data_IF_901571425261
#
_entry.id   IF_901571425261
#
_cell.length_a   1.000
_cell.length_b   1.000
_cell.length_c   1.000
_cell.angle_alpha   90.00
_cell.angle_beta   90.00
_cell.angle_gamma   90.00
#
_symmetry.space_group_name_H-M   'P 1'
#
loop_
_entity.id
_entity.type
_entity.pdbx_description
1 polymer ?
#
# COMPACT_ATOMS: atom_id res chain seq x y z
N UNK A 1 10.97 22.72 -16.72
CA UNK A 1 10.22 21.67 -17.03
C UNK A 1 9.91 21.08 -15.84
N UNK A 2 8.29 20.70 -15.52
CA UNK A 2 7.96 19.64 -14.82
C UNK A 2 7.47 18.32 -15.27
N UNK A 3 8.30 17.42 -15.35
CA UNK A 3 7.79 15.91 -15.66
C UNK A 3 7.27 15.64 -15.01
N UNK A 4 5.64 15.33 -15.82
CA UNK A 4 4.71 14.58 -14.98
C UNK A 4 5.23 13.04 -14.72
N UNK A 5 4.97 12.68 -13.80
CA UNK A 5 5.69 11.33 -13.09
C UNK A 5 4.57 10.09 -12.70
N UNK A 6 4.04 9.07 -13.55
CA UNK A 6 3.29 8.21 -13.01
C UNK A 6 3.15 7.24 -13.08
N UNK A 7 3.64 6.53 -12.25
CA UNK A 7 3.66 5.04 -11.63
C UNK A 7 2.74 4.39 -11.42
N UNK A 8 2.88 3.08 -11.68
CA UNK A 8 1.56 2.19 -11.36
C UNK A 8 2.44 1.21 -10.20
N UNK A 9 1.95 1.22 -9.06
CA UNK A 9 2.80 0.40 -8.14
C UNK A 9 1.63 -1.48 -8.09
N UNK A 10 1.86 -2.40 -8.06
CA UNK A 10 1.62 -3.48 -8.22
C UNK A 10 2.12 -4.61 -7.13
N UNK A 11 1.37 -5.46 -6.53
CA UNK A 11 1.76 -6.52 -5.50
C UNK A 11 2.38 -7.96 -5.78
N UNK A 12 2.13 -8.34 -7.54
CA UNK A 12 2.73 -9.52 -7.60
C UNK A 12 3.54 -9.88 -7.77
N UNK A 13 4.83 -9.50 -7.19
CA UNK A 13 5.93 -9.74 -7.32
C UNK A 13 6.38 -9.39 -5.77
N UNK A 14 5.71 -8.57 -4.82
CA UNK A 14 5.94 -8.74 -3.47
C UNK A 14 5.83 -10.02 -2.49
N UNK A 15 6.90 -10.17 -1.53
CA UNK A 15 6.44 -11.06 -0.54
C UNK A 15 4.97 -11.20 0.08
N UNK A 16 4.59 -12.74 -0.22
CA UNK A 16 3.29 -12.49 0.97
C UNK A 16 3.96 -12.71 2.17
N UNK A 17 2.62 -11.89 2.93
CA UNK A 17 2.58 -12.13 4.03
C UNK A 17 3.85 -10.50 4.76
N UNK A 18 4.34 -9.93 4.07
CA UNK A 18 5.25 -9.11 4.02
C UNK A 18 4.86 -7.50 3.74
N UNK A 19 5.22 -6.61 3.77
CA UNK A 19 4.72 -5.13 3.36
C UNK A 19 5.65 -5.01 2.13
N UNK A 20 4.94 -4.11 1.15
CA UNK A 20 5.42 -4.29 -0.35
C UNK A 20 7.28 -3.86 0.03
N UNK A 21 8.37 -3.87 -1.13
CA UNK A 21 9.30 -3.05 -0.88
C UNK A 21 9.65 -2.10 -0.51
N UNK A 22 9.99 -1.42 0.56
CA UNK A 22 10.55 0.14 0.57
C UNK A 22 9.25 1.09 1.28
N UNK A 23 7.92 0.15 1.85
CA UNK A 23 6.15 0.44 2.54
C UNK A 23 6.74 0.21 3.91
N UNK A 24 6.23 1.57 4.72
CA UNK A 24 6.66 1.34 5.97
C UNK A 24 5.12 1.33 6.42
N UNK A 25 4.37 0.72 7.73
CA UNK A 25 3.41 0.74 8.25
C UNK A 25 3.52 1.54 9.84
N UNK A 26 2.50 2.07 10.08
CA UNK A 26 1.85 2.04 11.57
C UNK A 26 0.52 2.53 12.24
N UNK A 27 0.69 2.71 12.83
CA UNK A 27 -0.57 3.67 13.55
C UNK A 27 -0.70 5.21 14.24
N UNK A 28 -1.39 6.37 13.69
CA UNK A 28 -1.38 7.09 14.70
C UNK A 28 -2.57 6.80 15.48
N UNK A 29 -2.34 7.16 16.90
CA UNK A 29 -3.06 6.57 18.00
C UNK A 29 -2.92 5.44 18.74
N UNK A 30 -4.23 4.92 18.57
CA UNK A 30 -3.83 3.27 19.28
C UNK A 30 -4.13 2.33 18.40
N UNK A 31 -4.05 0.76 19.02
CA UNK A 31 -4.06 -0.61 18.24
C UNK A 31 -3.42 -1.51 17.50
N UNK A 32 -3.08 -2.44 17.30
CA UNK A 32 -2.59 -3.31 16.37
C UNK A 32 -2.48 -3.40 14.84
N UNK A 33 -2.65 -2.36 13.59
CA UNK A 33 -2.83 -2.45 12.79
C UNK A 33 -2.11 -3.80 11.63
N UNK A 34 -2.56 -4.55 11.00
CA UNK A 34 -1.79 -5.57 10.40
C UNK A 34 -1.57 -4.96 8.64
N UNK A 35 -1.06 -5.05 8.03
CA UNK A 35 -0.69 -4.73 6.78
C UNK A 35 0.21 -5.85 6.06
N UNK A 36 0.32 -6.08 4.79
CA UNK A 36 0.80 -7.58 4.38
C UNK A 36 0.20 -7.90 3.05
N UNK A 37 0.86 -7.65 2.33
CA UNK A 37 0.67 -8.31 0.66
C UNK A 37 -0.28 -9.88 1.09
N UNK A 38 -1.03 -10.10 0.20
CA UNK A 38 -2.05 -11.21 0.83
C UNK A 38 -2.67 -12.03 -1.00
N UNK A 39 -2.59 -13.28 -0.95
CA UNK A 39 -3.32 -13.40 -2.29
C UNK A 39 -4.43 -13.54 -2.30
N UNK A 40 -5.34 -12.73 -3.17
CA UNK A 40 -6.67 -12.89 -3.02
C UNK A 40 -7.67 -12.65 -4.53
N UNK A 41 -8.25 -13.79 -4.77
CA UNK A 41 -9.03 -14.12 -6.04
C UNK A 41 -9.66 -13.45 -6.68
N UNK A 42 -10.19 -12.43 -5.37
CA UNK A 42 -11.38 -11.33 -6.44
C UNK A 42 -10.97 -10.29 -6.22
N UNK A 43 -9.42 -10.06 -6.21
CA UNK A 43 -9.03 -8.72 -6.93
C UNK A 43 -9.01 -8.46 -7.82
N UNK A 44 -9.00 -7.15 -8.03
CA UNK A 44 -9.17 -6.46 -9.30
C UNK A 44 -8.21 -6.81 -10.47
N UNK A 45 -7.22 -6.65 -9.54
CA UNK A 45 -5.90 -6.83 -10.31
C UNK A 45 -5.27 -7.92 -9.46
N UNK A 46 -5.39 -9.09 -9.48
CA UNK A 46 -5.11 -10.55 -9.52
C UNK A 46 -3.27 -10.48 -9.93
N UNK A 47 -2.73 -11.32 -8.96
CA UNK A 47 -2.77 -12.37 -7.47
C UNK A 47 -2.90 -11.91 -6.48
N UNK A 48 -2.43 -10.45 -6.16
CA UNK A 48 -2.43 -9.94 -4.58
C UNK A 48 -2.67 -8.76 -4.46
N UNK A 49 -3.09 -8.60 -3.45
CA UNK A 49 -3.53 -6.96 -3.04
C UNK A 49 -2.76 -6.80 -1.38
N UNK A 50 -2.51 -5.14 -1.30
CA UNK A 50 -1.73 -4.73 -0.07
C UNK A 50 -3.52 -4.78 0.77
N UNK A 51 -3.34 -5.96 1.77
CA UNK A 51 -4.61 -6.01 2.98
C UNK A 51 -4.36 -5.35 4.37
N UNK A 52 -5.56 -4.28 4.75
CA UNK A 52 -5.12 -4.36 6.20
C UNK A 52 -6.38 -5.09 6.67
N UNK A 53 -5.90 -6.26 7.74
CA UNK A 53 -6.47 -7.03 8.63
C UNK A 53 -6.33 -6.87 10.22
N UNK A 54 -5.74 -5.62 10.60
CA UNK A 54 -5.80 -5.16 11.93
C UNK A 54 -6.82 -4.55 12.53
N UNK A 55 -6.55 -3.83 13.48
CA UNK A 55 -7.51 -2.65 13.54
C UNK A 55 -6.35 -1.57 14.28
N UNK A 56 -6.75 -0.61 14.13
CA UNK A 56 -6.71 0.84 15.31
C UNK A 56 -7.07 1.72 14.64
N UNK A 57 -7.06 2.38 15.25
CA UNK A 57 -7.64 4.21 15.18
C UNK A 57 -7.18 5.12 14.00
N UNK A 58 -6.11 5.40 13.34
CA UNK A 58 -5.68 5.32 12.09
C UNK A 58 -4.30 4.39 11.52
N UNK A 59 -4.58 3.68 10.58
CA UNK A 59 -3.76 2.69 10.29
C UNK A 59 -3.34 3.14 8.87
N UNK A 60 -2.34 3.38 9.00
CA UNK A 60 -1.37 3.54 7.67
C UNK A 60 -0.52 3.17 6.98
N UNK A 61 -0.01 3.28 5.64
CA UNK A 61 0.80 2.18 5.03
C UNK A 61 1.02 3.06 4.14
N UNK A 62 2.15 3.70 4.03
CA UNK A 62 2.86 4.91 2.84
C UNK A 62 4.04 4.25 2.10
N UNK A 63 4.35 4.73 1.13
CA UNK A 63 5.58 4.19 0.07
C UNK A 63 6.63 5.48 0.62
N UNK A 64 7.79 5.09 1.19
CA UNK A 64 8.12 6.24 1.66
C UNK A 64 9.30 7.06 0.96
N UNK A 65 9.88 6.59 -0.55
CA UNK A 65 10.61 6.98 -1.35
C UNK A 65 10.09 7.84 -2.33
N UNK A 66 8.30 8.26 -2.71
CA UNK A 66 7.67 9.42 -2.79
C UNK A 66 7.82 10.33 -2.42
N UNK A 67 8.62 11.94 -3.31
CA UNK A 67 8.15 13.05 -2.82
C UNK A 67 7.17 14.25 -4.07
N UNK A 68 5.95 13.98 -3.60
CA UNK A 68 4.61 14.75 -4.53
C UNK A 68 4.15 15.78 -3.52
N UNK A 69 4.53 17.63 -4.39
CA UNK A 69 3.88 18.57 -3.49
C UNK A 69 2.26 18.62 -4.53
N UNK A 70 2.37 17.86 -5.81
CA UNK A 70 1.57 18.37 -6.21
C UNK A 70 1.03 16.82 -6.94
N UNK A 71 -0.49 16.11 -7.21
CA UNK A 71 -0.79 15.29 -8.09
C UNK A 71 -1.95 14.66 -7.37
N UNK A 72 -2.63 13.15 -8.22
CA UNK A 72 -3.37 12.47 -7.31
C UNK A 72 -2.88 11.09 -7.25
N UNK A 73 -3.35 10.28 -6.59
CA UNK A 73 -3.32 9.09 -6.10
C UNK A 73 -4.91 7.89 -6.19
N UNK A 74 -4.40 7.11 -7.09
CA UNK A 74 -5.73 6.46 -7.65
C UNK A 74 -5.75 4.84 -7.07
N UNK A 75 -6.73 4.52 -6.15
CA UNK A 75 -6.39 2.95 -6.31
C UNK A 75 -7.67 1.81 -6.48
N UNK A 76 -7.37 0.49 -6.83
CA UNK A 76 -8.25 -0.44 -6.72
C UNK A 76 -8.45 -1.36 -5.45
N UNK A 77 -9.67 -1.20 -4.93
CA UNK A 77 -9.75 -1.85 -3.94
C UNK A 77 -11.52 -3.06 -3.79
#
# INVERSE_FOLDING_TARGET
MTATHAETVSFDRDAQGALPAGWRSGVTGRGSPKWSVEADTSAPSRPNVLKQSGSGTFPWCVRSDTSLADGYVEVKF
#
